data_IF_376916421320
#
_entry.id   IF_376916421320
#
_cell.length_a   1.000
_cell.length_b   1.000
_cell.length_c   1.000
_cell.angle_alpha   90.00
_cell.angle_beta   90.00
_cell.angle_gamma   90.00
#
_symmetry.space_group_name_H-M   'P 1'
#
loop_
_entity.id
_entity.type
_entity.pdbx_description
1 polymer ?
#
# COMPACT_ATOMS: atom_id res chain seq x y z
N UNK A 1 -10.27 -18.12 -18.00
CA UNK A 1 -9.77 -18.14 -16.79
C UNK A 1 -9.22 -17.02 -16.42
N UNK A 2 -8.80 -16.22 -15.15
CA UNK A 2 -8.69 -15.06 -14.80
C UNK A 2 -7.02 -14.94 -15.12
N UNK A 3 -7.18 -13.40 -15.45
CA UNK A 3 -5.80 -12.91 -16.23
C UNK A 3 -4.51 -12.61 -14.77
N UNK A 4 -5.49 -12.10 -13.69
CA UNK A 4 -5.20 -11.34 -12.24
C UNK A 4 -6.27 -10.50 -11.70
N UNK A 5 -5.28 -9.73 -10.92
CA UNK A 5 -6.03 -8.90 -9.87
C UNK A 5 -5.37 -7.33 -10.64
N UNK A 6 -7.28 -6.78 -11.37
CA UNK A 6 -6.78 -5.45 -11.79
C UNK A 6 -6.71 -4.40 -10.50
N UNK A 7 -7.13 -4.46 -9.62
CA UNK A 7 -7.30 -3.82 -9.07
C UNK A 7 -7.88 -3.81 -7.60
N UNK A 8 -7.33 -2.90 -6.22
CA UNK A 8 -7.45 -2.93 -4.86
C UNK A 8 -8.22 -2.06 -4.58
N UNK A 9 -9.59 -1.89 -3.81
CA UNK A 9 -10.36 -0.50 -3.46
C UNK A 9 -9.69 -0.35 -1.72
N UNK A 10 -9.59 0.85 -1.59
CA UNK A 10 -9.43 1.88 -0.30
C UNK A 10 -10.59 2.33 -0.16
N UNK A 11 -11.21 2.18 1.23
CA UNK A 11 -12.59 3.03 1.46
C UNK A 11 -11.81 3.74 2.09
N UNK A 12 -11.69 5.29 2.19
CA UNK A 12 -10.56 6.06 2.34
C UNK A 12 -11.82 7.03 3.28
N UNK A 13 -11.15 7.83 4.38
CA UNK A 13 -11.92 9.15 5.18
C UNK A 13 -11.57 10.73 4.22
N UNK A 14 -10.37 10.27 3.42
CA UNK A 14 -9.85 11.63 2.60
C UNK A 14 -9.18 11.14 1.56
N UNK A 15 -9.91 10.84 0.02
CA UNK A 15 -9.58 10.03 -0.75
C UNK A 15 -8.57 10.82 -1.47
N UNK A 16 -8.14 12.20 -1.24
CA UNK A 16 -7.45 12.86 -1.99
C UNK A 16 -5.81 12.80 -1.33
N UNK A 17 -5.94 13.35 -0.29
CA UNK A 17 -5.13 12.83 0.87
C UNK A 17 -4.38 11.92 0.66
N UNK A 18 -5.08 10.42 1.11
CA UNK A 18 -4.38 9.26 0.81
C UNK A 18 -4.18 9.14 -0.76
N UNK A 19 -4.61 9.21 -1.29
CA UNK A 19 -4.23 9.02 -2.75
C UNK A 19 -2.96 9.89 -2.94
N UNK A 20 -2.87 11.27 -2.76
CA UNK A 20 -1.44 11.78 -3.03
C UNK A 20 -0.09 11.28 -2.34
N UNK A 21 -0.64 10.98 -0.56
CA UNK A 21 0.22 9.90 -0.10
C UNK A 21 1.03 9.15 -0.90
N UNK A 22 0.04 7.56 -1.29
CA UNK A 22 0.76 6.89 -2.16
C UNK A 22 1.62 7.56 -3.15
N UNK A 23 0.90 8.28 -4.00
CA UNK A 23 2.23 8.79 -5.38
C UNK A 23 3.25 9.36 -4.47
N UNK A 24 3.26 10.30 -3.14
CA UNK A 24 4.71 10.36 -3.05
C UNK A 24 5.28 9.26 -2.62
N UNK A 25 5.06 8.37 -2.12
CA UNK A 25 5.59 7.32 -1.41
C UNK A 25 5.73 6.59 -2.50
N UNK A 26 4.98 5.88 -3.23
CA UNK A 26 5.28 4.77 -3.87
C UNK A 26 5.45 5.38 -5.73
N UNK A 27 5.06 6.56 -5.73
CA UNK A 27 4.82 6.82 -7.51
C UNK A 27 3.33 6.45 -8.10
N UNK A 28 3.82 6.28 -9.44
CA UNK A 28 2.44 5.68 -10.00
C UNK A 28 1.75 7.03 -10.60
N UNK A 29 0.67 7.01 -11.69
CA UNK A 29 -0.26 8.29 -11.79
C UNK A 29 -1.44 7.80 -11.55
N UNK A 30 -2.26 8.81 -11.60
CA UNK A 30 -3.87 8.35 -11.41
C UNK A 30 -4.24 8.67 -12.75
N UNK A 31 -5.00 7.75 -12.98
CA UNK A 31 -5.63 7.19 -14.22
C UNK A 31 -7.23 7.33 -14.22
N UNK A 32 -8.19 7.91 -13.55
CA UNK A 32 -9.12 7.96 -13.99
C UNK A 32 -9.16 8.57 -12.44
N UNK A 33 -10.07 9.87 -12.41
CA UNK A 33 -10.66 10.93 -11.31
C UNK A 33 -12.27 10.81 -11.64
N UNK A 34 -13.32 11.04 -10.96
CA UNK A 34 -14.48 11.09 -11.09
C UNK A 34 -15.22 12.43 -10.92
N UNK A 35 -14.07 13.37 -10.40
CA UNK A 35 -14.18 14.66 -9.81
C UNK A 35 -15.38 14.73 -8.33
N UNK A 36 -15.70 13.37 -7.90
CA UNK A 36 -16.45 13.47 -6.74
C UNK A 36 -15.84 12.44 -5.44
N UNK A 37 -13.86 12.26 -5.86
CA UNK A 37 -13.51 11.32 -4.46
C UNK A 37 -13.17 10.56 -5.05
N UNK A 38 -13.29 9.70 -5.79
CA UNK A 38 -12.86 8.49 -6.48
C UNK A 38 -11.84 8.59 -7.31
N UNK A 39 -11.12 7.86 -7.26
CA UNK A 39 -9.60 8.08 -7.59
C UNK A 39 -9.14 6.56 -8.27
N UNK A 40 -8.42 6.39 -9.06
CA UNK A 40 -7.79 5.08 -9.81
C UNK A 40 -5.94 5.73 -9.83
N UNK A 41 -5.41 4.70 -9.12
CA UNK A 41 -3.44 4.86 -8.99
C UNK A 41 -3.11 3.89 -9.59
N UNK A 42 -2.53 4.17 -10.69
CA UNK A 42 -1.86 2.96 -11.44
C UNK A 42 -0.56 3.03 -11.29
N UNK A 43 0.55 2.01 -10.84
CA UNK A 43 1.87 1.38 -10.70
C UNK A 43 2.30 1.07 -12.36
N UNK A 44 3.91 0.77 -11.90
CA UNK A 44 4.27 0.55 -13.20
C UNK A 44 4.26 -0.89 -14.19
N UNK A 45 3.71 -1.40 -13.17
CA UNK A 45 2.93 -2.71 -14.08
C UNK A 45 1.96 -3.21 -14.62
N UNK A 46 0.86 -1.94 -14.27
CA UNK A 46 -0.62 -1.59 -14.53
C UNK A 46 -1.58 -2.18 -13.52
N UNK A 47 -1.01 -2.60 -12.40
CA UNK A 47 -1.73 -2.27 -11.02
C UNK A 47 -2.33 -1.59 -10.59
N UNK A 48 -3.46 -1.45 -10.21
CA UNK A 48 -4.19 -0.45 -9.34
C UNK A 48 -4.14 -0.35 -8.08
N UNK A 49 -4.65 1.05 -7.20
CA UNK A 49 -5.31 1.39 -6.45
C UNK A 49 -6.50 1.99 -6.47
N UNK A 50 -7.86 1.52 -6.58
CA UNK A 50 -8.91 2.88 -5.93
C UNK A 50 -8.86 3.31 -4.89
N UNK A 51 -9.26 4.25 -4.88
CA UNK A 51 -9.71 4.84 -3.45
C UNK A 51 -10.84 5.44 -3.51
N UNK A 52 -11.82 4.95 -2.62
CA UNK A 52 -13.21 5.34 -2.52
C UNK A 52 -13.71 5.73 -1.36
N UNK A 53 -14.46 6.98 -1.44
CA UNK A 53 -14.36 7.81 -0.20
C UNK A 53 -15.65 6.61 0.94
N UNK A 54 -15.07 7.01 2.62
CA UNK A 54 -16.09 6.15 3.25
C UNK A 54 -17.35 6.59 3.50
N UNK A 55 -18.37 5.73 4.20
CA UNK A 55 -19.53 6.66 4.64
C UNK A 55 -19.35 7.02 5.97
N UNK A 56 -18.34 6.40 6.79
CA UNK A 56 -17.73 6.80 8.26
C UNK A 56 -16.70 6.55 8.86
N UNK A 57 -16.43 7.36 10.20
CA UNK A 57 -14.96 7.74 10.36
C UNK A 57 -14.48 6.22 10.56
N UNK A 58 -15.40 5.11 11.26
CA UNK A 58 -15.05 4.32 11.49
C UNK A 58 -13.86 3.22 10.97
N UNK A 59 -12.84 2.88 11.71
CA UNK A 59 -11.26 2.30 10.80
C UNK A 59 -11.80 0.75 11.24
N UNK A 60 -11.58 -0.51 10.67
CA UNK A 60 -11.66 -1.37 11.14
C UNK A 60 -10.37 -2.21 11.71
N UNK A 61 -10.35 -3.07 13.02
CA UNK A 61 -10.04 -3.82 13.78
C UNK A 61 -9.17 -4.71 12.80
N UNK A 62 -8.13 -4.31 11.90
CA UNK A 62 -7.85 -5.12 10.64
C UNK A 62 -7.21 -6.88 11.19
N UNK A 63 -6.37 -6.63 12.14
CA UNK A 63 -5.97 -7.79 12.32
C UNK A 63 -6.12 -8.90 12.91
N UNK A 64 -7.19 -8.70 13.39
CA UNK A 64 -8.42 -10.25 13.94
C UNK A 64 -9.57 -10.14 13.55
N UNK A 65 -10.31 -9.33 12.59
CA UNK A 65 -11.44 -9.54 11.41
C UNK A 65 -11.35 -10.57 10.74
N UNK A 66 -12.01 -11.13 10.07
CA UNK A 66 -12.46 -12.12 8.93
C UNK A 66 -12.08 -10.37 8.04
N UNK A 67 -11.83 -10.92 6.36
CA UNK A 67 -11.52 -10.55 5.48
C UNK A 67 -10.31 -9.66 4.84
N UNK A 68 -10.25 -9.26 4.31
CA UNK A 68 -8.98 -8.51 3.01
C UNK A 68 -7.90 -7.69 4.59
N UNK A 69 -6.87 -8.35 5.08
CA UNK A 69 -5.92 -7.89 6.41
C UNK A 69 -4.82 -6.97 5.85
N UNK A 70 -4.32 -7.08 4.02
CA UNK A 70 -3.39 -5.98 3.57
C UNK A 70 -2.99 -5.93 2.72
N UNK A 71 -2.07 -5.01 2.17
CA UNK A 71 -1.61 -5.22 0.80
C UNK A 71 -0.19 -5.44 0.81
N UNK A 72 0.57 -6.61 0.37
CA UNK A 72 1.82 -6.47 -0.21
C UNK A 72 2.70 -5.47 -1.10
N UNK A 73 3.53 -4.54 -0.93
CA UNK A 73 4.12 -3.97 -2.29
C UNK A 73 5.34 -4.87 -2.66
N UNK A 74 5.72 -4.72 -4.03
CA UNK A 74 6.99 -5.54 -4.30
C UNK A 74 7.67 -4.28 -5.01
N UNK A 75 8.84 -4.07 -4.28
CA UNK A 75 9.75 -3.22 -4.56
C UNK A 75 11.29 -4.16 -4.92
N UNK A 76 11.96 -3.51 -5.78
CA UNK A 76 13.70 -3.89 -5.69
C UNK A 76 14.55 -3.62 -4.70
N UNK A 77 15.48 -3.81 -4.18
CA UNK A 77 16.30 -4.04 -3.45
C UNK A 77 16.72 -2.40 -2.94
N UNK A 78 16.91 -1.79 -3.67
CA UNK A 78 17.02 -0.13 -4.24
C UNK A 78 16.09 0.47 -3.57
N UNK A 79 15.03 0.49 -4.37
CA UNK A 79 13.39 0.87 -3.82
C UNK A 79 12.78 0.46 -2.10
N UNK A 80 13.49 -0.97 -2.31
CA UNK A 80 12.84 -0.65 -0.66
C UNK A 80 13.75 -0.39 0.40
N UNK A 81 15.33 0.05 0.17
CA UNK A 81 15.69 0.75 1.24
C UNK A 81 15.13 2.44 0.86
N UNK A 82 15.00 2.99 0.18
CA UNK A 82 14.26 4.19 -0.25
C UNK A 82 13.34 4.37 0.70
N UNK A 83 12.53 3.71 0.33
CA UNK A 83 10.91 3.79 0.68
C UNK A 83 11.00 3.59 1.91
N UNK A 84 11.52 2.53 2.80
CA UNK A 84 11.41 2.53 4.07
C UNK A 84 11.99 3.59 4.53
N UNK A 85 13.13 4.14 4.35
CA UNK A 85 13.95 5.66 5.05
C UNK A 85 12.69 6.80 4.67
N UNK A 86 11.72 6.92 3.63
CA UNK A 86 10.72 7.48 3.79
C UNK A 86 9.77 7.71 4.51
N UNK A 87 9.26 6.38 4.77
CA UNK A 87 8.41 5.59 5.26
C UNK A 87 8.92 5.96 7.09
N UNK A 88 9.98 6.03 7.23
CA UNK A 88 10.50 5.85 8.75
C UNK A 88 10.17 7.35 9.33
N UNK A 89 10.65 8.42 7.84
CA UNK A 89 10.28 10.07 8.47
C UNK A 89 9.68 10.53 8.16
N UNK A 90 8.00 9.55 8.00
CA UNK A 90 7.01 10.50 7.94
C UNK A 90 6.24 9.87 8.90
N UNK A 91 6.07 11.19 10.14
CA UNK A 91 4.95 11.19 11.16
C UNK A 91 3.60 10.31 11.52
N UNK A 92 3.30 10.41 10.24
CA UNK A 92 1.84 10.04 9.86
C UNK A 92 1.70 8.31 9.69
N UNK A 93 2.64 7.87 9.36
CA UNK A 93 3.19 6.05 9.03
C UNK A 93 3.42 5.79 10.78
N UNK A 94 2.64 4.59 11.00
CA UNK A 94 2.89 3.51 12.33
C UNK A 94 3.70 2.61 11.61
N UNK A 95 5.41 2.12 11.82
CA UNK A 95 5.87 1.36 12.35
C UNK A 95 5.00 0.22 12.70
N UNK A 96 5.18 -1.13 12.42
CA UNK A 96 4.55 -2.33 13.13
C UNK A 96 5.54 -3.10 13.12
N UNK A 97 6.14 -3.88 12.24
CA UNK A 97 7.71 -4.39 12.41
C UNK A 97 8.60 -3.76 11.77
N UNK A 98 9.61 -3.56 11.86
CA UNK A 98 10.95 -2.89 11.65
C UNK A 98 11.80 -3.76 10.50
N UNK A 99 12.43 -3.30 9.75
CA UNK A 99 13.04 -4.43 8.43
C UNK A 99 13.54 -5.57 9.42
N UNK A 100 13.06 -6.55 8.20
CA UNK A 100 13.41 -8.10 8.83
C UNK A 100 14.05 -8.79 7.53
N UNK A 101 14.88 -9.51 7.30
CA UNK A 101 15.76 -10.27 6.32
C UNK A 101 15.97 -11.60 6.96
N UNK A 102 15.31 -12.42 5.83
CA UNK A 102 15.79 -13.92 6.20
C UNK A 102 17.15 -14.39 5.30
N UNK A 103 17.50 -15.80 6.20
CA UNK A 103 18.58 -16.07 5.07
C UNK A 103 18.46 -16.47 3.76
N UNK A 104 17.57 -16.55 3.01
CA UNK A 104 17.12 -16.32 1.67
C UNK A 104 17.01 -15.45 1.04
N UNK A 105 17.25 -13.86 1.57
CA UNK A 105 17.40 -12.57 1.00
C UNK A 105 16.03 -11.72 1.15
N UNK A 106 14.78 -12.77 1.47
CA UNK A 106 13.85 -11.82 1.67
C UNK A 106 13.61 -10.80 2.97
N UNK A 107 13.05 -9.39 2.00
CA UNK A 107 12.89 -8.32 3.09
C UNK A 107 11.85 -7.71 3.32
N UNK A 108 11.35 -7.60 4.53
CA UNK A 108 9.84 -7.04 4.86
C UNK A 108 9.92 -5.98 5.81
N UNK A 109 9.10 -4.99 5.39
CA UNK A 109 8.80 -3.82 6.26
C UNK A 109 7.48 -3.66 6.71
N UNK A 110 7.00 -3.43 7.70
CA UNK A 110 5.69 -3.46 8.14
C UNK A 110 5.27 -2.18 8.58
N UNK A 111 3.89 -1.26 8.32
CA UNK A 111 3.48 -0.56 8.31
C UNK A 111 1.94 -0.25 8.61
N UNK A 112 1.64 0.99 9.16
CA UNK A 112 0.27 1.62 8.84
C UNK A 112 0.53 2.15 7.76
N UNK A 113 -0.13 3.15 6.99
CA UNK A 113 -0.17 4.19 6.26
C UNK A 113 -1.17 5.41 7.50
N UNK A 114 -1.20 6.50 6.70
CA UNK A 114 -1.50 7.89 7.25
C UNK A 114 -3.12 7.45 7.47
N UNK A 115 -4.13 6.13 7.05
CA UNK A 115 -5.35 6.83 7.73
C UNK A 115 -5.29 4.68 8.67
N UNK A 116 -4.59 3.71 8.62
CA UNK A 116 -4.51 2.92 9.56
C UNK A 116 -4.28 1.89 9.10
N UNK A 117 -4.42 1.70 7.57
CA UNK A 117 -3.97 0.48 6.56
C UNK A 117 -3.17 -0.51 6.91
N UNK A 118 -3.14 -1.69 7.05
CA UNK A 118 -2.20 -2.60 7.19
C UNK A 118 -1.53 -2.44 5.83
N UNK A 119 -0.17 -2.85 6.04
CA UNK A 119 0.43 -2.97 4.57
C UNK A 119 1.80 -3.48 5.26
N UNK A 120 2.58 -3.93 4.27
CA UNK A 120 4.42 -4.08 4.20
C UNK A 120 4.49 -3.78 2.63
N UNK A 121 5.94 -3.49 2.81
CA UNK A 121 6.70 -3.52 2.01
C UNK A 121 7.57 -5.29 1.62
N UNK A 122 7.83 -5.65 0.41
CA UNK A 122 8.43 -7.44 0.01
C UNK A 122 9.45 -6.81 -1.21
N UNK A 123 10.20 -7.11 -0.78
CA UNK A 123 11.47 -7.54 -1.49
C UNK A 123 11.76 -9.32 -1.86
N UNK A 124 11.50 -10.04 -2.54
CA UNK A 124 11.53 -11.32 -3.09
C UNK A 124 12.50 -11.16 -3.92
N UNK A 125 14.02 -12.05 -3.77
CA UNK A 125 14.72 -12.89 -4.48
C UNK A 125 14.44 -13.47 -5.41
N UNK A 126 13.77 -14.62 -4.96
CA UNK A 126 13.10 -15.96 -5.65
C UNK A 126 11.68 -15.79 -5.96
N UNK A 127 11.14 -15.99 -7.07
CA UNK A 127 9.79 -15.55 -6.96
C UNK A 127 8.67 -17.22 -5.78
N UNK A 128 7.79 -17.09 -5.73
CA UNK A 128 7.77 -17.96 -5.20
C UNK A 128 7.15 -18.83 -6.70
N UNK A 129 6.69 -20.30 -6.60
CA UNK A 129 6.45 -21.49 -7.21
C UNK A 129 5.34 -22.12 -7.13
#
# INVERSE_FOLDING_TARGET
MVQGIEHIAIVSKNTAALKDWYMEMYGGRVVYDNGKGTYFLQFADGSMIEFVSAMSDKTADEEKQAGIRHIAFSVSPKAFDEIVAKLKADERVTEVHDVSENANGLKTYWYKDIEDNFSHLIYRPDPLQ
#
